data_IF_284025062609
#
_entry.id   IF_284025062609
#
_cell.length_a   1.000
_cell.length_b   1.000
_cell.length_c   1.000
_cell.angle_alpha   90.00
_cell.angle_beta   90.00
_cell.angle_gamma   90.00
#
_symmetry.space_group_name_H-M   'P 1'
#
loop_
_entity.id
_entity.type
_entity.pdbx_description
1 polymer ?
#
# COMPACT_ATOMS: atom_id res chain seq x y z
N UNK A 1 -21.71 -34.24 2.59
CA UNK A 1 -20.57 -33.87 2.89
C UNK A 1 -20.19 -33.69 4.49
N UNK A 2 -20.03 -31.85 5.32
CA UNK A 2 -20.32 -31.81 6.12
C UNK A 2 -21.46 -32.27 7.34
N UNK A 3 -22.68 -32.43 7.12
CA UNK A 3 -23.42 -33.10 7.96
C UNK A 3 -23.21 -34.60 8.38
N UNK A 4 -22.53 -35.39 7.41
CA UNK A 4 -22.18 -36.60 6.85
C UNK A 4 -21.19 -36.74 7.90
N UNK A 5 -20.28 -36.03 8.17
CA UNK A 5 -18.95 -36.01 8.86
C UNK A 5 -19.15 -35.73 10.32
N UNK A 6 -19.72 -34.43 10.75
CA UNK A 6 -20.62 -34.66 11.96
C UNK A 6 -21.50 -35.36 12.79
N UNK A 7 -21.84 -36.15 11.92
CA UNK A 7 -23.01 -37.46 12.27
C UNK A 7 -22.27 -38.91 12.68
N UNK A 8 -20.61 -38.50 11.82
CA UNK A 8 -19.92 -39.82 11.94
C UNK A 8 -18.61 -39.25 13.04
N UNK A 9 -18.50 -38.25 13.61
CA UNK A 9 -17.89 -37.98 14.80
C UNK A 9 -18.62 -38.10 16.01
N UNK A 10 -20.10 -38.20 15.89
CA UNK A 10 -21.00 -38.13 16.49
C UNK A 10 -20.50 -39.76 17.34
N UNK A 11 -21.08 -40.74 16.15
CA UNK A 11 -20.93 -42.18 16.08
C UNK A 11 -19.71 -42.66 17.00
N UNK A 12 -18.76 -41.87 16.61
CA UNK A 12 -17.41 -42.48 17.00
C UNK A 12 -17.17 -41.68 18.83
N UNK A 13 -18.30 -41.33 19.28
CA UNK A 13 -18.34 -40.56 20.58
C UNK A 13 -17.81 -39.17 21.11
N UNK A 14 -17.36 -38.57 19.70
CA UNK A 14 -17.10 -37.28 19.67
C UNK A 14 -18.13 -35.88 19.74
N UNK A 15 -17.90 -35.32 20.73
CA UNK A 15 -18.55 -34.16 21.17
C UNK A 15 -18.32 -32.98 19.82
N UNK A 16 -18.78 -32.36 19.22
CA UNK A 16 -18.72 -31.49 18.16
C UNK A 16 -19.66 -30.27 19.19
N UNK A 17 -18.65 -29.07 19.10
CA UNK A 17 -18.89 -27.84 20.34
C UNK A 17 -18.80 -26.71 19.20
N UNK A 18 -18.35 -26.66 18.19
CA UNK A 18 -18.42 -25.83 17.17
C UNK A 18 -17.80 -26.24 15.68
N UNK A 19 -18.54 -25.37 14.40
CA UNK A 19 -18.27 -26.02 13.28
C UNK A 19 -17.93 -24.02 12.70
N UNK A 20 -16.51 -24.28 12.06
CA UNK A 20 -16.44 -23.80 10.73
C UNK A 20 -16.29 -24.15 9.34
N UNK A 21 -17.69 -22.91 8.84
CA UNK A 21 -17.73 -23.24 7.43
C UNK A 21 -17.86 -21.71 6.52
N UNK A 22 -17.96 -22.34 5.36
CA UNK A 22 -18.36 -21.12 4.47
C UNK A 22 -19.76 -20.30 4.78
N UNK A 23 -20.19 -19.14 4.10
CA UNK A 23 -21.36 -18.70 4.54
C UNK A 23 -22.59 -19.44 3.98
N UNK A 24 -23.21 -20.48 4.46
CA UNK A 24 -23.86 -21.56 3.56
C UNK A 24 -25.23 -21.99 4.30
N UNK A 25 -26.18 -20.86 4.27
CA UNK A 25 -27.78 -20.86 5.15
C UNK A 25 -28.02 -22.34 6.06
N UNK A 26 -27.89 -23.15 4.92
CA UNK A 26 -28.48 -24.80 5.05
C UNK A 26 -27.72 -25.09 6.38
N UNK A 27 -26.26 -24.66 5.97
CA UNK A 27 -25.61 -25.63 6.84
C UNK A 27 -25.96 -24.79 8.85
N UNK A 28 -25.82 -23.11 8.38
CA UNK A 28 -25.96 -22.88 9.70
C UNK A 28 -27.29 -22.48 10.30
N UNK A 29 -28.21 -22.83 9.87
CA UNK A 29 -29.63 -23.53 10.24
C UNK A 29 -29.40 -24.79 10.60
N UNK A 30 -28.72 -26.13 10.82
CA UNK A 30 -29.05 -27.20 10.63
C UNK A 30 -28.10 -27.62 12.14
N UNK A 31 -26.95 -26.66 11.99
CA UNK A 31 -26.21 -26.54 12.90
C UNK A 31 -26.83 -25.89 14.34
N UNK A 32 -27.36 -24.87 14.24
CA UNK A 32 -27.74 -24.36 15.33
C UNK A 32 -29.31 -24.40 15.80
N UNK A 33 -30.37 -25.19 14.89
CA UNK A 33 -31.50 -25.31 14.97
C UNK A 33 -31.96 -26.47 15.44
N UNK A 34 -31.00 -27.93 14.87
CA UNK A 34 -31.31 -28.93 14.74
C UNK A 34 -30.25 -29.82 15.62
N UNK A 35 -29.04 -29.13 15.86
CA UNK A 35 -27.60 -29.70 16.52
C UNK A 35 -27.51 -29.20 17.87
N UNK A 36 -28.06 -27.89 17.72
CA UNK A 36 -27.60 -27.01 18.66
C UNK A 36 -25.75 -26.96 19.09
N UNK A 37 -25.18 -26.82 17.84
CA UNK A 37 -23.85 -26.84 17.85
C UNK A 37 -24.08 -25.08 17.52
N UNK A 38 -22.17 -24.46 17.84
CA UNK A 38 -21.99 -23.07 17.70
C UNK A 38 -21.49 -23.10 16.27
N UNK A 39 -22.07 -22.25 15.64
CA UNK A 39 -21.78 -21.71 14.30
C UNK A 39 -20.44 -20.82 13.69
N UNK A 40 -19.75 -21.15 13.19
CA UNK A 40 -18.61 -19.62 13.16
C UNK A 40 -18.73 -19.26 11.53
N UNK A 41 -18.01 -19.00 11.23
CA UNK A 41 -17.51 -18.68 9.93
C UNK A 41 -16.29 -18.36 9.41
N UNK A 42 -15.34 -18.90 8.35
CA UNK A 42 -14.29 -18.70 7.90
C UNK A 42 -13.71 -17.21 7.75
N UNK A 43 -13.44 -16.95 8.90
CA UNK A 43 -12.62 -15.48 8.78
C UNK A 43 -11.67 -15.24 7.33
N UNK A 44 -11.01 -16.31 7.08
CA UNK A 44 -10.01 -16.50 6.42
C UNK A 44 -10.64 -15.99 5.03
N UNK A 45 -11.81 -16.56 4.64
CA UNK A 45 -12.67 -16.39 3.35
C UNK A 45 -13.68 -15.30 3.12
N UNK A 46 -13.43 -14.04 4.32
CA UNK A 46 -13.86 -12.77 4.65
C UNK A 46 -12.90 -11.95 4.49
N UNK A 47 -11.62 -12.35 4.78
CA UNK A 47 -10.31 -11.58 4.66
C UNK A 47 -10.06 -11.50 3.20
N UNK A 48 -10.10 -12.38 2.43
CA UNK A 48 -10.14 -12.84 0.66
C UNK A 48 -10.40 -11.69 0.16
N UNK A 49 -12.14 -11.87 0.50
CA UNK A 49 -13.05 -11.40 -0.46
C UNK A 49 -12.88 -9.98 -0.06
N UNK A 50 -12.66 -9.21 0.96
CA UNK A 50 -12.34 -7.88 1.31
C UNK A 50 -11.14 -7.29 0.31
N UNK A 51 -9.82 -8.26 0.70
CA UNK A 51 -8.79 -8.06 -0.55
C UNK A 51 -9.22 -7.85 -1.93
N UNK A 52 -9.82 -9.04 -2.69
CA UNK A 52 -10.31 -8.92 -3.50
C UNK A 52 -11.28 -7.28 -4.01
N UNK A 53 -11.78 -7.15 -3.23
CA UNK A 53 -12.51 -5.62 -3.43
C UNK A 53 -11.87 -4.79 -3.41
N UNK A 54 -11.12 -4.71 -2.60
CA UNK A 54 -10.05 -3.65 -2.55
C UNK A 54 -9.23 -3.21 -3.68
N UNK A 55 -8.98 -4.76 -4.42
CA UNK A 55 -8.59 -5.08 -5.70
C UNK A 55 -9.09 -4.33 -6.40
N UNK A 56 -10.14 -4.76 -6.60
CA UNK A 56 -11.16 -4.55 -7.79
C UNK A 56 -11.38 -2.67 -7.77
N UNK A 57 -11.69 -2.55 -6.59
CA UNK A 57 -11.68 -1.13 -6.39
C UNK A 57 -10.43 -0.02 -7.04
N UNK A 58 -9.30 -0.69 -6.38
CA UNK A 58 -8.17 -0.01 -6.74
C UNK A 58 -7.66 -0.27 -8.03
N UNK A 59 -7.91 -1.13 -8.83
CA UNK A 59 -6.96 -1.67 -10.12
C UNK A 59 -8.46 -1.36 -11.20
N UNK A 60 -9.68 -0.74 -11.20
CA UNK A 60 -10.50 -0.81 -11.86
C UNK A 60 -10.87 -2.07 -12.83
N UNK A 61 -11.91 -1.63 -13.37
CA UNK A 61 -12.45 -2.53 -14.23
C UNK A 61 -11.93 -2.46 -15.91
N UNK A 62 -11.12 -3.67 -16.39
CA UNK A 62 -10.20 -3.80 -17.22
C UNK A 62 -10.41 -3.40 -18.49
N UNK A 63 -11.90 -3.68 -18.61
CA UNK A 63 -12.64 -2.72 -20.06
C UNK A 63 -12.76 -1.48 -20.14
N UNK A 64 -12.11 -0.35 -18.94
CA UNK A 64 -12.10 0.79 -18.88
C UNK A 64 -10.25 1.01 -18.37
N UNK A 65 -9.44 -0.14 -18.48
CA UNK A 65 -8.33 0.21 -18.37
C UNK A 65 -7.78 1.70 -19.89
N UNK A 66 -7.49 2.40 -19.76
CA UNK A 66 -6.86 3.70 -20.56
C UNK A 66 -8.73 4.21 -21.02
N UNK A 67 -10.06 3.83 -21.18
CA UNK A 67 -10.91 4.18 -21.36
C UNK A 67 -11.88 5.25 -20.66
N UNK A 68 -12.56 5.05 -19.16
CA UNK A 68 -13.38 5.73 -18.61
C UNK A 68 -12.59 5.83 -16.92
N UNK A 69 -12.83 6.69 -16.36
CA UNK A 69 -12.59 6.95 -15.20
C UNK A 69 -14.17 7.16 -14.36
N UNK A 70 -14.22 6.88 -12.47
CA UNK A 70 -15.50 7.29 -12.23
C UNK A 70 -15.98 8.27 -11.93
N UNK A 71 -17.19 8.41 -12.19
CA UNK A 71 -18.28 9.60 -12.47
C UNK A 71 -17.92 11.14 -11.34
N UNK A 72 -17.45 10.40 -10.22
CA UNK A 72 -17.33 11.16 -8.74
C UNK A 72 -16.05 12.05 -9.22
N UNK A 73 -14.85 11.34 -10.68
CA UNK A 73 -14.03 12.31 -10.57
C UNK A 73 -14.45 12.81 -12.25
N UNK A 74 -15.28 12.84 -12.53
CA UNK A 74 -15.38 13.03 -13.81
C UNK A 74 -14.89 14.60 -14.08
N UNK A 75 -15.08 15.87 -13.47
CA UNK A 75 -14.79 16.76 -12.91
C UNK A 75 -13.17 16.92 -13.27
N UNK A 76 -12.29 16.01 -13.17
CA UNK A 76 -10.99 15.33 -12.76
C UNK A 76 -10.63 15.34 -14.15
N UNK A 77 -11.24 14.61 -15.55
CA UNK A 77 -11.59 13.71 -16.34
C UNK A 77 -10.92 14.84 -17.63
N UNK A 78 -10.90 16.05 -17.89
CA UNK A 78 -9.31 16.19 -19.07
C UNK A 78 -7.98 15.86 -18.46
N UNK A 79 -7.64 15.47 -19.61
CA UNK A 79 -6.04 15.12 -19.63
C UNK A 79 -5.31 16.64 -18.88
N UNK A 80 -5.44 16.68 -17.46
CA UNK A 80 -4.64 17.64 -16.57
C UNK A 80 -4.21 16.98 -15.28
N UNK A 81 -3.79 15.43 -15.39
CA UNK A 81 -2.97 15.23 -14.49
C UNK A 81 -1.41 16.59 -14.71
N UNK A 82 -1.82 16.97 -13.38
CA UNK A 82 -0.60 17.70 -13.21
C UNK A 82 -0.01 16.97 -12.99
N UNK A 83 1.31 16.98 -13.44
CA UNK A 83 2.19 16.06 -13.12
C UNK A 83 2.65 15.30 -11.98
N UNK A 84 2.65 14.16 -11.63
CA UNK A 84 2.51 13.72 -10.10
C UNK A 84 4.05 13.48 -9.61
N UNK A 85 5.14 13.66 -10.45
CA UNK A 85 6.51 13.57 -10.31
C UNK A 85 6.90 14.16 -8.85
N UNK A 86 6.46 15.47 -8.97
CA UNK A 86 7.02 15.92 -7.45
C UNK A 86 6.98 15.04 -6.46
N UNK A 87 5.18 15.03 -6.32
CA UNK A 87 4.73 14.02 -5.28
C UNK A 87 5.04 12.73 -4.99
N UNK A 88 5.61 12.05 -6.53
CA UNK A 88 6.02 10.66 -6.14
C UNK A 88 7.53 10.74 -5.83
N UNK A 89 8.20 11.66 -6.36
CA UNK A 89 9.60 11.45 -5.90
C UNK A 89 9.83 12.40 -4.37
N UNK A 90 9.05 13.35 -3.91
CA UNK A 90 8.89 13.65 -2.57
C UNK A 90 8.68 12.39 -1.83
N UNK A 91 7.46 11.30 -2.08
CA UNK A 91 7.20 10.18 -1.24
C UNK A 91 8.64 9.18 -1.30
N UNK A 92 9.32 9.70 -2.08
CA UNK A 92 10.35 8.41 -1.98
C UNK A 92 11.28 8.93 -1.00
N UNK A 93 11.68 10.44 -0.70
CA UNK A 93 12.07 11.05 0.17
C UNK A 93 11.83 10.35 1.78
N UNK A 94 10.64 10.44 1.60
CA UNK A 94 9.86 10.47 2.98
C UNK A 94 10.09 9.01 3.25
N UNK A 95 9.91 7.99 2.46
CA UNK A 95 10.50 6.22 2.71
C UNK A 95 11.61 6.25 3.11
N UNK A 96 12.53 7.41 3.11
CA UNK A 96 14.05 7.18 3.67
C UNK A 96 14.17 7.38 4.95
N UNK A 97 13.51 8.69 5.40
CA UNK A 97 13.46 9.07 6.89
C UNK A 97 12.01 8.23 7.76
N UNK A 98 11.20 7.88 7.21
CA UNK A 98 10.05 7.17 7.39
C UNK A 98 9.74 5.84 6.66
N UNK A 99 10.11 5.12 6.84
CA UNK A 99 9.76 3.62 6.14
C UNK A 99 8.61 3.08 6.97
N UNK A 100 7.68 2.87 5.64
CA UNK A 100 6.06 2.23 5.27
C UNK A 100 6.20 0.80 6.30
N UNK A 101 6.71 0.36 6.22
CA UNK A 101 7.04 -0.91 7.50
C UNK A 101 7.35 -1.06 8.72
N UNK A 102 7.49 0.51 9.26
CA UNK A 102 7.94 0.46 10.77
C UNK A 102 7.63 1.49 11.15
N UNK A 103 6.58 0.82 12.48
CA UNK A 103 5.62 1.52 13.41
C UNK A 103 6.84 3.14 14.01
N UNK A 104 6.32 4.17 14.33
CA UNK A 104 7.08 5.11 14.56
C UNK A 104 5.74 6.04 15.68
N UNK A 105 6.23 6.66 16.69
CA UNK A 105 4.97 7.21 17.23
C UNK A 105 4.89 8.42 16.91
N UNK A 106 4.22 9.12 17.14
CA UNK A 106 3.40 10.69 16.53
C UNK A 106 4.91 11.58 16.39
N UNK A 107 5.18 11.94 17.56
CA UNK A 107 6.25 12.62 17.72
C UNK A 107 7.49 12.51 16.87
N UNK A 108 7.84 11.06 16.87
CA UNK A 108 8.54 11.00 15.51
C UNK A 108 8.50 10.87 14.38
N UNK A 109 7.76 10.56 13.76
CA UNK A 109 6.73 10.61 12.93
C UNK A 109 6.70 11.97 12.00
N UNK A 110 5.95 12.84 12.87
CA UNK A 110 6.06 13.76 12.59
C UNK A 110 7.65 14.46 12.34
N UNK A 111 8.27 14.46 13.18
CA UNK A 111 9.61 15.13 12.79
C UNK A 111 10.62 14.39 11.86
N UNK A 112 10.20 13.14 11.51
CA UNK A 112 10.71 12.54 10.36
C UNK A 112 10.34 13.26 8.99
N UNK A 113 8.96 13.04 8.89
CA UNK A 113 8.41 13.95 8.03
C UNK A 113 9.27 15.28 7.49
N UNK A 114 9.05 16.12 8.65
CA UNK A 114 10.14 17.67 8.29
C UNK A 114 11.27 17.32 7.86
N UNK A 115 11.89 16.31 8.73
CA UNK A 115 13.59 15.97 7.80
C UNK A 115 13.68 15.55 6.69
N UNK A 116 12.81 15.15 6.11
CA UNK A 116 12.14 14.45 4.74
C UNK A 116 12.29 15.79 3.89
N UNK A 117 11.03 16.91 4.58
CA UNK A 117 10.35 18.28 3.74
C UNK A 117 12.20 19.00 3.52
N UNK A 118 12.81 18.87 4.82
CA UNK A 118 14.04 20.01 4.91
C UNK A 118 14.68 18.96 3.84
N UNK A 119 15.61 17.94 3.62
CA UNK A 119 15.86 17.24 2.29
C UNK A 119 15.42 17.55 1.39
N UNK A 120 14.18 17.30 0.80
CA UNK A 120 13.63 17.82 -0.27
C UNK A 120 13.91 19.24 -0.81
N UNK A 121 13.65 20.25 -0.01
CA UNK A 121 14.01 21.50 -0.29
C UNK A 121 14.93 22.01 -0.38
N UNK A 122 16.04 21.35 0.14
CA UNK A 122 17.35 21.36 -0.51
C UNK A 122 17.92 20.79 -1.61
N UNK A 123 17.00 19.83 -1.96
CA UNK A 123 18.09 18.89 -3.06
C UNK A 123 17.41 18.60 -4.11
N UNK A 124 15.77 19.16 -4.36
CA UNK A 124 15.14 19.31 -5.38
C UNK A 124 15.20 18.83 -6.36
N UNK A 125 15.70 20.63 -6.72
CA UNK A 125 16.29 21.06 -8.14
C UNK A 125 17.91 21.03 -8.17
N UNK A 126 18.30 20.45 -7.67
CA UNK A 126 19.92 20.27 -7.92
C UNK A 126 20.32 19.92 -9.03
N UNK A 127 21.25 20.63 -9.10
CA UNK A 127 22.09 20.79 -10.48
C UNK A 127 22.98 19.57 -11.13
N UNK A 128 22.57 19.38 -12.87
CA UNK A 128 23.02 18.59 -13.36
C UNK A 128 24.69 18.80 -13.54
N UNK A 129 25.36 17.50 -13.15
CA UNK A 129 26.95 17.04 -13.05
C UNK A 129 27.32 16.97 -14.57
N UNK A 130 26.46 15.90 -14.91
CA UNK A 130 27.10 15.55 -16.56
C UNK A 130 25.85 14.95 -17.34
N UNK A 131 26.09 15.05 -18.02
CA UNK A 131 24.81 13.69 -18.98
C UNK A 131 25.83 12.70 -19.47
N UNK A 132 24.68 11.74 -19.17
CA UNK A 132 25.17 10.32 -19.61
C UNK A 132 24.63 9.56 -20.56
N UNK A 133 25.30 8.98 -22.01
CA UNK A 133 23.73 8.63 -22.93
C UNK A 133 24.98 7.01 -22.75
N UNK A 134 23.38 6.11 -22.09
CA UNK A 134 23.67 4.71 -22.33
C UNK A 134 23.02 4.17 -23.14
N UNK A 135 23.12 3.46 -24.37
CA UNK A 135 22.94 2.75 -25.00
C UNK A 135 22.08 1.47 -24.37
N UNK A 136 20.96 1.11 -24.74
CA UNK A 136 20.24 0.07 -23.51
C UNK A 136 20.31 -1.16 -25.08
N UNK A 137 20.86 -2.40 -24.62
CA UNK A 137 20.51 -3.44 -26.21
C UNK A 137 19.35 -3.48 -26.23
N UNK A 138 18.28 -3.38 -25.01
CA UNK A 138 16.89 -3.80 -25.56
C UNK A 138 16.51 -2.67 -25.90
N UNK A 139 16.74 -1.45 -25.52
CA UNK A 139 16.11 0.29 -26.83
C UNK A 139 17.25 0.35 -27.37
N UNK A 140 18.09 -0.06 -28.45
CA UNK A 140 18.90 0.49 -29.21
C UNK A 140 19.03 1.85 -29.96
N UNK A 141 17.27 2.62 -30.40
CA UNK A 141 17.05 3.42 -30.77
C UNK A 141 17.14 4.46 -29.73
N UNK A 142 16.77 4.18 -28.81
CA UNK A 142 16.35 5.25 -27.36
C UNK A 142 17.94 6.38 -27.55
N UNK A 143 17.77 7.49 -27.87
CA UNK A 143 19.11 8.34 -27.87
C UNK A 143 18.86 9.66 -26.92
N UNK A 144 18.34 9.17 -25.92
CA UNK A 144 17.96 10.43 -24.58
C UNK A 144 19.14 10.29 -23.24
N UNK A 145 20.20 11.38 -23.25
CA UNK A 145 20.67 11.64 -22.14
C UNK A 145 19.98 11.16 -20.80
N UNK A 146 20.76 10.42 -20.32
CA UNK A 146 20.61 10.69 -18.59
C UNK A 146 21.08 11.63 -18.18
N UNK A 147 20.33 12.48 -17.27
CA UNK A 147 21.10 14.03 -16.28
C UNK A 147 21.48 13.06 -14.85
N UNK A 148 22.58 13.20 -14.82
CA UNK A 148 23.85 12.69 -13.22
C UNK A 148 23.55 14.00 -12.52
N UNK A 149 22.83 14.30 -11.58
CA UNK A 149 23.08 15.18 -10.73
C UNK A 149 24.15 15.85 -9.84
N UNK A 150 24.03 16.98 -9.46
CA UNK A 150 25.24 16.92 -8.16
C UNK A 150 25.36 15.91 -6.98
N UNK A 151 26.39 15.24 -6.29
CA UNK A 151 25.81 14.84 -5.06
C UNK A 151 25.08 15.63 -3.95
N UNK A 152 24.10 15.27 -2.99
CA UNK A 152 23.20 15.96 -2.21
C UNK A 152 23.99 16.61 -1.26
N UNK A 153 23.69 17.84 -1.00
CA UNK A 153 23.82 18.53 0.28
C UNK A 153 22.72 18.46 1.37
N UNK A 154 23.54 18.21 2.48
CA UNK A 154 22.51 17.63 3.99
C UNK A 154 22.90 19.10 5.07
N UNK A 155 22.92 20.46 4.51
CA UNK A 155 23.31 21.71 5.15
C UNK A 155 22.24 21.70 6.22
N UNK A 156 20.60 21.64 6.01
CA UNK A 156 19.75 21.77 7.06
C UNK A 156 20.39 20.82 8.09
N UNK A 157 21.08 19.62 7.92
CA UNK A 157 21.68 19.22 9.38
C UNK A 157 22.79 20.03 10.32
N UNK A 158 23.39 20.75 9.50
CA UNK A 158 24.67 21.44 10.25
C UNK A 158 23.63 22.54 11.08
N UNK A 159 22.63 23.13 10.19
CA UNK A 159 22.09 24.63 10.72
C UNK A 159 20.95 23.84 12.01
N UNK A 160 20.81 23.03 11.77
CA UNK A 160 19.97 22.40 13.00
C UNK A 160 20.74 21.68 14.29
N UNK A 161 22.05 22.21 14.31
CA UNK A 161 23.19 21.60 14.80
C UNK A 161 23.28 22.95 15.38
N UNK A 162 23.89 23.64 14.73
CA UNK A 162 24.38 25.27 15.21
C UNK A 162 23.19 25.58 15.76
N UNK A 163 22.11 25.76 15.51
CA UNK A 163 20.88 26.50 16.04
C UNK A 163 21.02 25.90 17.38
N UNK A 164 20.93 24.46 17.88
CA UNK A 164 20.85 24.15 18.91
C UNK A 164 21.71 24.25 19.88
N UNK A 165 23.16 24.42 19.37
CA UNK A 165 24.34 24.08 20.28
C UNK A 165 24.84 25.63 20.18
N UNK A 166 24.32 26.59 19.21
CA UNK A 166 25.11 28.29 19.22
C UNK A 166 24.21 28.46 20.68
N UNK A 167 22.87 28.20 21.26
CA UNK A 167 21.69 28.67 22.57
C UNK A 167 21.93 27.68 23.44
N UNK A 168 23.30 27.13 23.72
CA UNK A 168 24.12 26.45 24.93
C UNK A 168 24.88 27.25 25.44
#
# INVERSE_FOLDING_TARGET
MTKELITQLEAKGHKVVEVAHDAVEAIRNWLVKEKGIKNSFDSWHGGKSVKKRIQKVASGLKRDEGKTWFPELSDKGGNKCRDTFWIETFHMVILVYAAKKINFGDDTYVMRIQLAALDWNENVDREVSSLQFHQYARNPDRMAPTRILRPKSFNFRKMIWDNFFAKL
#
